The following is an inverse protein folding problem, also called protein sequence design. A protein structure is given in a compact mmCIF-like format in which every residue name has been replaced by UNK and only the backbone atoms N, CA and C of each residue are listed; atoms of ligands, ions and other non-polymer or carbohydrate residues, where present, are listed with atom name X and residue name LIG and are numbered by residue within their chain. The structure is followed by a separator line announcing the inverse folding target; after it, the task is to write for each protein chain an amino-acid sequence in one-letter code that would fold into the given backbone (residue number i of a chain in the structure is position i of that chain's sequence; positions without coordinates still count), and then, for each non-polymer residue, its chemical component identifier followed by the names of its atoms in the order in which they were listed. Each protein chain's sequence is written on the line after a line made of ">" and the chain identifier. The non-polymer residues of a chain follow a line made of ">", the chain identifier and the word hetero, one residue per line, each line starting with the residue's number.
data_IF_438890661048
#
_entry.id   IF_438890661048
#
_cell.length_a   1.000
_cell.length_b   1.000
_cell.length_c   1.000
_cell.angle_alpha   90.00
_cell.angle_beta   90.00
_cell.angle_gamma   90.00
#
_symmetry.space_group_name_H-M   'P 1'
#
loop_
_entity.id
_entity.type
_entity.pdbx_description
1 polymer ?
2 non-polymer ?
3 non-polymer ?
4 non-polymer ?
5 non-polymer ?
6 water ?
#
# COMPACT_ATOMS: atom_id res chain seq x y z
N UNK A 1 -12.85 -6.38 -15.85
CA UNK A 1 -14.16 -6.32 -16.52
C UNK A 1 -15.30 -6.51 -15.55
N UNK A 2 -16.51 -6.59 -16.08
CA UNK A 2 -17.77 -6.68 -15.32
C UNK A 2 -18.02 -8.13 -14.91
N UNK A 3 -18.30 -8.34 -13.64
CA UNK A 3 -18.63 -9.66 -13.09
C UNK A 3 -20.13 -9.73 -12.86
N UNK A 4 -20.61 -10.96 -12.71
CA UNK A 4 -22.03 -11.22 -12.42
C UNK A 4 -22.22 -11.14 -10.92
N UNK A 5 -23.07 -10.24 -10.48
CA UNK A 5 -23.26 -9.93 -9.05
C UNK A 5 -23.72 -11.19 -8.30
N UNK A 6 -24.61 -11.99 -8.91
CA UNK A 6 -25.12 -13.17 -8.22
C UNK A 6 -24.07 -14.30 -8.21
N UNK A 7 -22.97 -14.17 -8.94
CA UNK A 7 -21.86 -15.15 -8.85
C UNK A 7 -20.95 -14.81 -7.67
N UNK A 8 -21.28 -13.76 -6.93
CA UNK A 8 -20.57 -13.41 -5.67
C UNK A 8 -21.53 -13.69 -4.53
N UNK A 9 -21.12 -14.52 -3.61
CA UNK A 9 -21.84 -14.72 -2.35
C UNK A 9 -21.02 -14.08 -1.24
N UNK A 10 -21.65 -13.17 -0.50
CA UNK A 10 -21.01 -12.47 0.61
C UNK A 10 -21.11 -13.32 1.87
N UNK A 11 -20.01 -13.49 2.59
CA UNK A 11 -19.93 -14.46 3.71
C UNK A 11 -19.81 -13.79 5.07
N UNK A 12 -18.96 -12.80 5.19
CA UNK A 12 -18.76 -12.10 6.47
C UNK A 12 -18.02 -10.80 6.22
N UNK A 13 -18.22 -9.85 7.10
CA UNK A 13 -17.52 -8.56 6.99
C UNK A 13 -16.05 -8.76 7.40
N UNK A 14 -15.12 -8.23 6.59
CA UNK A 14 -13.68 -8.19 6.96
C UNK A 14 -13.40 -6.94 7.79
N UNK A 15 -14.18 -5.89 7.57
CA UNK A 15 -14.11 -4.67 8.36
C UNK A 15 -14.44 -3.48 7.50
N UNK A 16 -14.14 -2.32 8.01
CA UNK A 16 -14.38 -1.03 7.33
C UNK A 16 -13.04 -0.56 6.77
N UNK A 17 -12.99 -0.53 5.46
CA UNK A 17 -11.80 -0.13 4.72
C UNK A 17 -11.82 1.36 4.53
N UNK A 18 -10.76 1.84 3.94
CA UNK A 18 -10.62 3.27 3.63
C UNK A 18 -11.77 3.71 2.72
N UNK A 19 -12.34 2.80 1.91
CA UNK A 19 -13.30 3.15 0.81
C UNK A 19 -14.71 2.62 1.08
N UNK A 20 -14.93 2.02 2.25
CA UNK A 20 -16.23 1.45 2.65
C UNK A 20 -16.08 0.08 3.27
N UNK A 21 -17.21 -0.59 3.44
CA UNK A 21 -17.25 -1.97 4.01
C UNK A 21 -16.52 -2.88 3.03
N UNK A 22 -15.81 -3.86 3.57
CA UNK A 22 -15.17 -4.93 2.78
C UNK A 22 -15.67 -6.26 3.31
N UNK A 23 -16.11 -7.12 2.41
CA UNK A 23 -16.67 -8.44 2.75
C UNK A 23 -15.77 -9.54 2.21
N UNK A 24 -15.67 -10.62 2.98
CA UNK A 24 -15.19 -11.90 2.44
C UNK A 24 -16.33 -12.51 1.64
N UNK A 25 -16.01 -13.03 0.47
CA UNK A 25 -17.01 -13.67 -0.38
C UNK A 25 -16.46 -14.86 -1.10
N UNK A 26 -17.34 -15.47 -1.85
CA UNK A 26 -16.97 -16.56 -2.73
C UNK A 26 -17.46 -16.20 -4.12
N UNK A 27 -16.62 -16.45 -5.12
CA UNK A 27 -16.93 -16.14 -6.52
C UNK A 27 -17.02 -17.45 -7.29
N UNK A 28 -18.12 -17.61 -8.01
CA UNK A 28 -18.35 -18.78 -8.90
C UNK A 28 -18.31 -20.09 -8.08
N UNK A 29 -18.71 -20.03 -6.82
CA UNK A 29 -18.75 -21.21 -5.95
C UNK A 29 -17.38 -21.83 -5.75
N UNK A 30 -16.30 -21.07 -5.94
CA UNK A 30 -14.96 -21.71 -5.94
C UNK A 30 -13.87 -20.77 -5.40
N UNK A 31 -13.87 -19.49 -5.74
CA UNK A 31 -12.72 -18.62 -5.46
C UNK A 31 -13.03 -17.75 -4.26
N UNK A 32 -12.06 -17.67 -3.36
CA UNK A 32 -12.18 -16.78 -2.19
C UNK A 32 -11.85 -15.35 -2.64
N UNK A 33 -12.72 -14.41 -2.31
CA UNK A 33 -12.54 -13.01 -2.76
C UNK A 33 -12.78 -12.06 -1.59
N UNK A 34 -12.19 -10.89 -1.73
CA UNK A 34 -12.56 -9.72 -0.93
C UNK A 34 -13.38 -8.81 -1.81
N UNK A 35 -14.44 -8.26 -1.27
CA UNK A 35 -15.35 -7.41 -2.04
C UNK A 35 -15.46 -6.06 -1.35
N UNK A 36 -14.92 -5.04 -1.99
CA UNK A 36 -15.06 -3.66 -1.48
C UNK A 36 -16.40 -3.14 -1.96
N UNK A 37 -17.17 -2.60 -1.03
CA UNK A 37 -18.51 -2.02 -1.28
C UNK A 37 -18.31 -0.52 -1.45
N UNK A 38 -18.57 -0.03 -2.66
CA UNK A 38 -18.37 1.40 -3.00
C UNK A 38 -19.75 2.06 -3.07
N UNK A 39 -20.02 2.96 -2.13
CA UNK A 39 -21.33 3.65 -2.02
C UNK A 39 -21.45 4.74 -3.08
N UNK A 40 -22.69 5.06 -3.45
CA UNK A 40 -23.00 6.21 -4.33
C UNK A 40 -22.37 7.49 -3.77
N UNK A 41 -21.78 8.30 -4.66
CA UNK A 41 -21.23 9.63 -4.35
C UNK A 41 -19.86 9.57 -3.71
N UNK A 42 -19.28 8.40 -3.47
CA UNK A 42 -17.99 8.28 -2.75
C UNK A 42 -16.83 8.33 -3.74
N UNK A 43 -17.06 8.05 -5.02
CA UNK A 43 -15.99 7.91 -6.04
C UNK A 43 -16.35 8.68 -7.31
N UNK A 44 -15.35 9.27 -7.97
CA UNK A 44 -15.46 9.80 -9.35
C UNK A 44 -15.57 8.57 -10.26
N UNK A 45 -16.80 8.16 -10.53
CA UNK A 45 -17.05 6.80 -11.06
C UNK A 45 -16.51 6.73 -12.49
N UNK A 46 -16.77 7.76 -13.30
CA UNK A 46 -16.30 7.81 -14.70
C UNK A 46 -14.81 7.50 -14.72
N UNK A 47 -14.03 8.26 -13.95
CA UNK A 47 -12.55 8.16 -13.89
C UNK A 47 -12.19 6.77 -13.38
N UNK A 48 -12.85 6.34 -12.30
CA UNK A 48 -12.54 5.04 -11.69
C UNK A 48 -12.76 3.91 -12.68
N UNK A 49 -13.89 3.87 -13.35
CA UNK A 49 -14.22 2.73 -14.23
C UNK A 49 -13.27 2.67 -15.44
N UNK A 50 -12.81 3.81 -15.95
CA UNK A 50 -11.69 3.84 -16.94
C UNK A 50 -10.48 3.14 -16.32
N UNK A 51 -10.14 3.52 -15.09
CA UNK A 51 -8.95 2.96 -14.41
C UNK A 51 -9.22 1.50 -14.01
N UNK A 52 -10.48 1.12 -13.76
CA UNK A 52 -10.82 -0.28 -13.45
C UNK A 52 -10.34 -1.19 -14.58
N UNK A 53 -10.42 -0.74 -15.84
CA UNK A 53 -9.83 -1.48 -17.00
C UNK A 53 -8.30 -1.50 -16.86
N UNK A 54 -7.67 -0.43 -16.35
CA UNK A 54 -6.20 -0.41 -16.11
C UNK A 54 -5.89 -1.41 -14.99
N UNK A 55 -6.59 -1.30 -13.85
CA UNK A 55 -6.40 -2.21 -12.69
C UNK A 55 -6.41 -3.66 -13.17
N UNK A 56 -7.34 -4.04 -14.04
CA UNK A 56 -7.47 -5.43 -14.51
C UNK A 56 -6.17 -5.86 -15.23
N UNK A 57 -5.54 -5.00 -16.01
CA UNK A 57 -4.34 -5.35 -16.82
C UNK A 57 -3.07 -5.37 -15.95
N UNK A 58 -3.05 -4.67 -14.82
CA UNK A 58 -1.83 -4.48 -14.02
C UNK A 58 -1.72 -5.62 -13.03
N UNK A 59 -1.42 -6.79 -13.57
CA UNK A 59 -1.32 -8.05 -12.82
C UNK A 59 0.15 -8.41 -12.57
N UNK A 60 0.47 -8.76 -11.34
CA UNK A 60 1.84 -9.14 -10.90
C UNK A 60 1.69 -10.01 -9.66
N UNK A 61 2.61 -10.96 -9.40
CA UNK A 61 2.50 -11.82 -8.22
C UNK A 61 2.57 -11.08 -6.87
N UNK A 62 3.10 -9.86 -6.86
CA UNK A 62 3.21 -9.08 -5.62
C UNK A 62 2.19 -7.95 -5.61
N UNK A 63 1.19 -8.02 -6.49
CA UNK A 63 0.01 -7.15 -6.44
C UNK A 63 -1.22 -8.00 -6.16
N UNK A 64 -2.09 -7.55 -5.29
CA UNK A 64 -3.36 -8.28 -5.06
C UNK A 64 -4.08 -8.46 -6.39
N UNK A 65 -4.52 -9.68 -6.66
CA UNK A 65 -5.21 -9.96 -7.92
C UNK A 65 -6.58 -9.29 -7.94
N UNK A 66 -6.78 -8.51 -8.98
CA UNK A 66 -8.05 -7.81 -9.26
C UNK A 66 -8.84 -8.65 -10.25
N UNK A 67 -10.02 -9.09 -9.85
CA UNK A 67 -10.88 -9.94 -10.71
C UNK A 67 -11.83 -9.13 -11.57
N UNK A 68 -12.37 -8.04 -11.04
CA UNK A 68 -13.36 -7.27 -11.78
C UNK A 68 -14.26 -6.50 -10.87
N UNK A 69 -15.29 -5.91 -11.47
CA UNK A 69 -16.24 -5.06 -10.73
C UNK A 69 -17.67 -5.51 -11.00
N UNK A 70 -18.55 -5.15 -10.09
CA UNK A 70 -20.00 -5.18 -10.31
C UNK A 70 -20.50 -3.75 -10.22
N UNK A 71 -20.78 -3.13 -11.37
CA UNK A 71 -20.84 -1.65 -11.49
C UNK A 71 -22.24 -1.19 -11.91
N UNK A 72 -23.21 -2.10 -12.05
CA UNK A 72 -24.51 -1.76 -12.70
C UNK A 72 -25.51 -1.22 -11.69
N UNK A 73 -25.27 -1.44 -10.40
CA UNK A 73 -26.10 -0.87 -9.32
C UNK A 73 -25.23 -0.65 -8.08
N UNK A 74 -25.77 -0.01 -7.05
CA UNK A 74 -25.06 0.25 -5.77
C UNK A 74 -25.44 -0.82 -4.74
N UNK A 75 -24.49 -1.18 -3.83
CA UNK A 75 -23.12 -0.69 -3.89
C UNK A 75 -22.35 -1.29 -5.08
N UNK A 76 -21.41 -0.54 -5.62
CA UNK A 76 -20.45 -1.07 -6.60
C UNK A 76 -19.58 -2.08 -5.87
N UNK A 77 -19.31 -3.21 -6.51
CA UNK A 77 -18.35 -4.19 -5.97
C UNK A 77 -17.02 -4.02 -6.68
N UNK A 78 -15.95 -3.97 -5.90
CA UNK A 78 -14.58 -4.18 -6.44
C UNK A 78 -14.10 -5.52 -5.87
N UNK A 79 -13.82 -6.46 -6.75
CA UNK A 79 -13.57 -7.86 -6.35
C UNK A 79 -12.11 -8.21 -6.56
N UNK A 80 -11.46 -8.63 -5.49
CA UNK A 80 -10.04 -9.02 -5.48
C UNK A 80 -9.91 -10.39 -4.83
N UNK A 81 -8.74 -11.00 -5.00
CA UNK A 81 -8.46 -12.27 -4.34
C UNK A 81 -8.40 -12.00 -2.83
N UNK A 82 -8.73 -13.04 -2.09
CA UNK A 82 -8.64 -13.03 -0.63
C UNK A 82 -7.23 -13.39 -0.22
N UNK A 83 -6.69 -12.54 0.65
CA UNK A 83 -5.33 -12.64 1.22
C UNK A 83 -5.49 -12.81 2.72
N UNK A 84 -5.18 -14.00 3.23
CA UNK A 84 -5.75 -14.46 4.50
C UNK A 84 -5.18 -13.81 5.75
N UNK A 85 -3.95 -13.29 5.71
CA UNK A 85 -3.34 -12.75 6.94
C UNK A 85 -3.55 -11.26 7.09
N UNK A 86 -4.35 -10.63 6.23
CA UNK A 86 -4.75 -9.23 6.43
C UNK A 86 -3.60 -8.26 6.26
N UNK A 87 -3.76 -7.10 6.86
CA UNK A 87 -2.83 -6.00 6.56
C UNK A 87 -1.46 -6.26 7.20
N UNK A 88 -0.43 -5.86 6.49
CA UNK A 88 0.97 -6.03 6.93
C UNK A 88 1.20 -5.37 8.28
N UNK A 89 0.65 -4.17 8.51
CA UNK A 89 0.92 -3.46 9.77
C UNK A 89 0.49 -4.31 10.96
N UNK A 90 -0.74 -4.83 10.91
CA UNK A 90 -1.21 -5.61 12.07
C UNK A 90 -0.48 -6.95 12.12
N UNK A 91 -0.06 -7.50 10.99
CA UNK A 91 0.73 -8.75 11.00
C UNK A 91 2.03 -8.53 11.78
N UNK A 92 2.73 -7.44 11.46
CA UNK A 92 3.98 -7.11 12.16
C UNK A 92 3.73 -6.99 13.67
N UNK A 93 2.65 -6.30 14.03
CA UNK A 93 2.35 -5.98 15.43
C UNK A 93 1.95 -7.22 16.22
N UNK A 94 1.61 -8.32 15.55
CA UNK A 94 1.12 -9.55 16.21
C UNK A 94 2.06 -10.72 16.00
N UNK A 95 3.15 -10.57 15.24
CA UNK A 95 4.09 -11.67 14.90
C UNK A 95 5.53 -11.31 15.19
N UNK A 96 5.76 -10.18 15.82
CA UNK A 96 7.14 -9.70 16.05
C UNK A 96 7.99 -10.68 16.82
N UNK A 97 7.42 -11.49 17.71
CA UNK A 97 8.24 -12.41 18.51
C UNK A 97 8.95 -13.40 17.59
N UNK A 98 8.30 -13.78 16.49
CA UNK A 98 8.78 -14.83 15.57
C UNK A 98 9.47 -14.30 14.33
N UNK A 99 9.43 -13.01 14.09
CA UNK A 99 9.98 -12.43 12.84
C UNK A 99 11.45 -12.12 13.02
N UNK A 100 12.25 -12.53 12.05
CA UNK A 100 13.70 -12.26 12.05
C UNK A 100 14.06 -11.38 10.87
N UNK A 101 15.24 -10.73 10.93
CA UNK A 101 15.60 -9.79 9.88
C UNK A 101 15.47 -10.33 8.45
N UNK A 102 15.78 -11.61 8.21
CA UNK A 102 15.70 -12.13 6.83
C UNK A 102 14.25 -12.07 6.33
N UNK A 103 13.30 -12.38 7.19
CA UNK A 103 11.87 -12.35 6.82
C UNK A 103 11.41 -10.91 6.63
N UNK A 104 11.88 -10.02 7.48
CA UNK A 104 11.52 -8.59 7.36
C UNK A 104 12.03 -8.03 6.03
N UNK A 105 13.24 -8.42 5.64
CA UNK A 105 13.78 -7.98 4.34
C UNK A 105 12.92 -8.56 3.21
N UNK A 106 12.50 -9.82 3.33
CA UNK A 106 11.69 -10.42 2.26
C UNK A 106 10.36 -9.66 2.11
N UNK A 107 9.79 -9.19 3.19
CA UNK A 107 8.53 -8.42 3.13
C UNK A 107 8.78 -7.15 2.33
N UNK A 108 9.88 -6.46 2.63
CA UNK A 108 10.23 -5.22 1.90
C UNK A 108 10.49 -5.54 0.44
N UNK A 109 11.19 -6.62 0.16
CA UNK A 109 11.47 -7.06 -1.22
C UNK A 109 10.16 -7.26 -1.99
N UNK A 110 9.21 -7.96 -1.38
CA UNK A 110 7.93 -8.24 -2.04
C UNK A 110 7.28 -6.92 -2.44
N UNK A 111 7.17 -6.01 -1.50
CA UNK A 111 6.52 -4.70 -1.79
C UNK A 111 7.32 -4.01 -2.90
N UNK A 112 8.65 -4.00 -2.80
CA UNK A 112 9.49 -3.30 -3.77
C UNK A 112 9.25 -3.89 -5.16
N UNK A 113 9.12 -5.20 -5.22
CA UNK A 113 8.96 -5.85 -6.54
C UNK A 113 7.60 -5.47 -7.15
N UNK A 114 6.55 -5.43 -6.35
CA UNK A 114 5.24 -4.97 -6.84
C UNK A 114 5.29 -3.53 -7.28
N UNK A 115 5.98 -2.71 -6.50
CA UNK A 115 6.07 -1.27 -6.84
C UNK A 115 6.94 -1.06 -8.08
N UNK A 116 7.98 -1.86 -8.26
CA UNK A 116 8.82 -1.73 -9.48
C UNK A 116 7.94 -2.05 -10.69
N UNK A 117 7.03 -3.03 -10.57
CA UNK A 117 6.12 -3.34 -11.67
C UNK A 117 5.24 -2.13 -11.94
N UNK A 118 4.63 -1.56 -10.90
CA UNK A 118 3.78 -0.37 -11.11
C UNK A 118 4.55 0.78 -11.73
N UNK A 119 5.76 1.04 -11.23
CA UNK A 119 6.58 2.15 -11.75
C UNK A 119 6.84 1.91 -13.25
N UNK A 120 7.12 0.67 -13.63
CA UNK A 120 7.46 0.34 -15.04
C UNK A 120 6.25 0.61 -15.95
N UNK A 121 5.05 0.70 -15.37
CA UNK A 121 3.79 1.02 -16.10
C UNK A 121 3.32 2.44 -15.81
N UNK A 122 4.18 3.28 -15.25
CA UNK A 122 3.90 4.70 -14.96
C UNK A 122 2.64 4.80 -14.11
N UNK A 123 2.47 3.86 -13.21
CA UNK A 123 1.32 3.85 -12.30
C UNK A 123 1.77 4.23 -10.91
N UNK A 124 1.13 5.27 -10.38
CA UNK A 124 1.50 5.87 -9.09
C UNK A 124 0.54 5.34 -8.02
N UNK A 125 1.08 4.76 -6.96
CA UNK A 125 0.23 4.22 -5.89
C UNK A 125 -0.53 5.34 -5.16
N UNK A 126 0.23 6.31 -4.66
CA UNK A 126 -0.21 7.53 -3.94
C UNK A 126 -0.39 7.32 -2.44
N UNK A 127 -0.53 6.09 -1.96
CA UNK A 127 -0.84 5.88 -0.53
C UNK A 127 -0.17 4.61 -0.01
N UNK A 128 1.06 4.36 -0.40
CA UNK A 128 1.76 3.15 0.07
C UNK A 128 2.07 3.28 1.56
N UNK A 129 1.81 2.24 2.30
CA UNK A 129 2.03 2.18 3.75
C UNK A 129 1.82 0.74 4.17
N UNK A 130 2.34 0.36 5.32
CA UNK A 130 2.17 -1.03 5.78
C UNK A 130 0.69 -1.35 5.97
N UNK A 131 -0.13 -0.37 6.33
CA UNK A 131 -1.58 -0.61 6.52
C UNK A 131 -2.26 -1.05 5.24
N UNK A 132 -1.71 -0.77 4.06
CA UNK A 132 -2.32 -0.93 2.73
C UNK A 132 -1.71 -2.14 1.98
N UNK A 133 -0.80 -2.87 2.58
CA UNK A 133 -0.27 -4.09 1.99
C UNK A 133 -0.91 -5.27 2.74
N UNK A 134 -0.99 -6.40 2.06
CA UNK A 134 -1.65 -7.59 2.62
C UNK A 134 -0.66 -8.75 2.65
N UNK A 135 -0.84 -9.63 3.61
CA UNK A 135 0.07 -10.76 3.83
C UNK A 135 -0.70 -12.06 3.57
N UNK A 136 -0.18 -12.90 2.68
CA UNK A 136 -0.87 -14.17 2.38
C UNK A 136 -0.41 -15.26 3.35
N UNK A 137 -1.00 -16.43 3.22
CA UNK A 137 -0.78 -17.52 4.19
C UNK A 137 0.71 -17.93 4.20
N UNK A 138 1.42 -17.73 3.11
CA UNK A 138 2.86 -18.08 2.98
C UNK A 138 3.75 -16.87 3.30
N UNK A 139 3.16 -15.80 3.84
CA UNK A 139 3.85 -14.55 4.26
C UNK A 139 4.33 -13.76 3.05
N UNK A 140 3.87 -14.07 1.84
CA UNK A 140 4.11 -13.16 0.70
C UNK A 140 3.33 -11.88 0.93
N UNK A 141 3.98 -10.75 0.74
CA UNK A 141 3.31 -9.45 0.89
C UNK A 141 2.86 -8.99 -0.49
N UNK A 142 1.65 -8.46 -0.55
CA UNK A 142 1.08 -7.94 -1.79
C UNK A 142 0.65 -6.50 -1.59
N UNK A 143 0.91 -5.72 -2.62
CA UNK A 143 0.48 -4.33 -2.66
C UNK A 143 -1.00 -4.30 -3.03
N UNK A 144 -1.77 -3.50 -2.30
CA UNK A 144 -3.23 -3.42 -2.46
C UNK A 144 -3.68 -1.97 -2.63
N UNK A 145 -4.82 -1.78 -3.30
CA UNK A 145 -5.56 -0.49 -3.36
C UNK A 145 -4.73 0.60 -4.03
N UNK A 146 -3.76 0.21 -4.83
CA UNK A 146 -2.89 1.19 -5.51
C UNK A 146 -3.76 2.10 -6.40
N UNK A 147 -3.52 3.40 -6.28
CA UNK A 147 -4.13 4.43 -7.13
C UNK A 147 -5.50 4.88 -6.66
N UNK A 148 -6.10 4.18 -5.69
CA UNK A 148 -7.53 4.36 -5.37
C UNK A 148 -7.84 5.74 -4.77
N UNK A 149 -6.89 6.36 -4.08
CA UNK A 149 -7.18 7.70 -3.47
C UNK A 149 -7.46 8.76 -4.52
N UNK A 150 -7.03 8.54 -5.75
CA UNK A 150 -7.19 9.54 -6.82
C UNK A 150 -8.66 9.80 -7.11
N UNK A 151 -9.53 8.81 -6.93
CA UNK A 151 -10.95 8.86 -7.39
C UNK A 151 -11.86 9.14 -6.21
N UNK A 152 -11.32 9.27 -5.00
CA UNK A 152 -12.14 9.67 -3.81
C UNK A 152 -12.66 11.10 -4.02
N UNK A 153 -13.95 11.33 -3.84
CA UNK A 153 -14.56 12.67 -4.01
C UNK A 153 -14.54 13.46 -2.69
N UNK A 154 -14.63 12.78 -1.54
CA UNK A 154 -14.74 13.45 -0.21
C UNK A 154 -13.50 14.31 0.04
N UNK A 155 -13.73 15.55 0.48
CA UNK A 155 -12.68 16.45 1.02
C UNK A 155 -11.99 15.71 2.18
N UNK A 156 -10.66 15.62 2.13
CA UNK A 156 -9.83 14.99 3.18
C UNK A 156 -9.43 16.05 4.22
N UNK A 157 -9.77 17.33 3.98
CA UNK A 157 -9.54 18.46 4.93
C UNK A 157 -8.06 18.50 5.30
N UNK A 158 -7.20 18.63 4.29
CA UNK A 158 -5.72 18.59 4.44
C UNK A 158 -5.26 19.81 5.25
N UNK A 162 -6.20 16.79 12.81
CA UNK A 162 -7.57 16.35 12.54
C UNK A 162 -7.69 15.49 11.29
N UNK A 163 -6.95 15.83 10.23
CA UNK A 163 -7.03 15.19 8.89
C UNK A 163 -6.54 13.74 8.95
N UNK A 164 -7.13 12.89 8.10
CA UNK A 164 -6.71 11.50 7.82
C UNK A 164 -5.65 11.50 6.71
N UNK A 165 -5.31 12.67 6.17
CA UNK A 165 -4.28 12.78 5.11
C UNK A 165 -2.96 12.22 5.64
N UNK A 166 -2.31 11.28 4.90
CA UNK A 166 -1.18 10.55 5.47
C UNK A 166 0.14 11.33 5.40
N UNK A 167 0.19 12.42 6.17
CA UNK A 167 1.35 13.31 6.20
C UNK A 167 2.61 12.49 6.53
N UNK A 168 2.50 11.50 7.43
CA UNK A 168 3.70 10.81 7.93
C UNK A 168 4.30 9.87 6.89
N UNK A 169 3.61 9.62 5.79
CA UNK A 169 4.14 8.80 4.67
C UNK A 169 4.42 9.67 3.45
N UNK A 170 4.25 10.97 3.59
CA UNK A 170 4.25 11.90 2.44
C UNK A 170 5.62 12.57 2.25
N UNK A 171 6.17 12.48 1.05
CA UNK A 171 7.36 13.25 0.69
C UNK A 171 7.02 14.74 0.80
N UNK A 172 8.03 15.60 0.97
CA UNK A 172 7.77 17.04 1.10
C UNK A 172 7.00 17.64 -0.09
N UNK A 173 7.29 17.17 -1.30
CA UNK A 173 6.56 17.71 -2.46
C UNK A 173 5.10 17.27 -2.43
N UNK A 174 4.79 16.21 -1.70
CA UNK A 174 3.37 15.84 -1.49
C UNK A 174 2.74 16.74 -0.43
N UNK A 175 3.35 16.89 0.74
CA UNK A 175 2.68 17.71 1.78
C UNK A 175 2.72 19.21 1.43
N UNK A 176 3.64 19.64 0.60
CA UNK A 176 3.69 21.06 0.19
C UNK A 176 2.87 21.32 -1.09
N UNK A 177 2.98 20.46 -2.10
CA UNK A 177 2.42 20.73 -3.44
C UNK A 177 1.42 19.67 -3.90
N UNK A 178 1.23 18.60 -3.14
CA UNK A 178 0.35 17.50 -3.55
C UNK A 178 0.80 16.98 -4.91
N UNK A 179 2.11 16.88 -5.11
CA UNK A 179 2.74 16.35 -6.35
C UNK A 179 3.05 14.88 -6.17
N UNK A 180 2.21 14.01 -6.70
CA UNK A 180 2.36 12.55 -6.57
C UNK A 180 3.16 12.04 -7.75
N UNK A 181 4.06 11.14 -7.50
CA UNK A 181 4.93 10.56 -8.55
C UNK A 181 5.44 9.22 -8.05
N UNK A 182 6.09 8.48 -8.93
CA UNK A 182 6.76 7.25 -8.46
C UNK A 182 7.82 7.61 -7.42
N UNK A 183 8.43 8.81 -7.47
CA UNK A 183 9.42 9.19 -6.45
C UNK A 183 8.76 9.53 -5.11
N UNK A 184 7.54 10.02 -5.06
CA UNK A 184 6.85 10.14 -3.77
C UNK A 184 6.45 8.75 -3.27
N UNK A 185 6.15 7.81 -4.17
CA UNK A 185 5.90 6.42 -3.76
C UNK A 185 7.20 5.87 -3.14
N UNK A 186 8.36 6.20 -3.71
CA UNK A 186 9.64 5.72 -3.14
C UNK A 186 9.79 6.22 -1.71
N UNK A 187 9.49 7.49 -1.45
CA UNK A 187 9.58 8.02 -0.06
C UNK A 187 8.71 7.16 0.85
N UNK A 188 7.47 6.95 0.44
CA UNK A 188 6.50 6.16 1.24
C UNK A 188 7.01 4.72 1.45
N UNK A 189 7.63 4.15 0.43
CA UNK A 189 8.24 2.82 0.55
C UNK A 189 9.30 2.82 1.64
N UNK A 190 10.13 3.86 1.70
CA UNK A 190 11.13 3.93 2.77
C UNK A 190 10.45 3.94 4.14
N UNK A 191 9.39 4.71 4.28
CA UNK A 191 8.62 4.72 5.55
C UNK A 191 8.09 3.30 5.83
N UNK A 192 7.55 2.63 4.80
CA UNK A 192 7.08 1.24 4.97
C UNK A 192 8.21 0.33 5.43
N UNK A 193 9.40 0.48 4.86
CA UNK A 193 10.55 -0.33 5.30
C UNK A 193 10.80 -0.09 6.79
N UNK A 194 10.68 1.14 7.24
CA UNK A 194 10.86 1.48 8.66
C UNK A 194 9.74 0.81 9.48
N UNK A 195 8.51 0.89 9.00
CA UNK A 195 7.39 0.18 9.71
C UNK A 195 7.71 -1.31 9.83
N UNK A 196 8.21 -1.92 8.77
CA UNK A 196 8.53 -3.37 8.79
C UNK A 196 9.64 -3.63 9.80
N UNK A 197 10.77 -2.96 9.67
CA UNK A 197 11.93 -3.28 10.53
C UNK A 197 11.69 -2.87 11.98
N UNK A 198 10.81 -1.91 12.26
CA UNK A 198 10.45 -1.52 13.64
C UNK A 198 9.35 -2.45 14.19
N UNK A 199 8.91 -3.44 13.42
CA UNK A 199 7.85 -4.38 13.85
C UNK A 199 6.54 -3.62 14.11
N UNK A 200 6.26 -2.64 13.27
CA UNK A 200 4.95 -1.99 13.22
C UNK A 200 4.80 -0.77 14.08
N UNK A 201 5.91 -0.10 14.41
CA UNK A 201 5.79 1.18 15.14
C UNK A 201 5.17 2.24 14.26
N UNK A 202 4.58 3.22 14.92
CA UNK A 202 4.02 4.41 14.26
C UNK A 202 5.16 5.37 13.95
N UNK A 203 5.33 5.79 12.69
CA UNK A 203 6.38 6.76 12.37
C UNK A 203 6.10 8.10 13.05
N UNK A 204 7.17 8.69 13.56
CA UNK A 204 7.15 10.02 14.19
C UNK A 204 6.10 10.02 15.30
N UNK A 205 6.11 8.97 16.11
CA UNK A 205 5.04 8.63 17.08
C UNK A 205 4.64 9.81 17.96
N UNK A 206 5.59 10.57 18.51
CA UNK A 206 5.27 11.61 19.53
C UNK A 206 4.75 12.90 18.88
N UNK A 207 4.66 12.97 17.57
CA UNK A 207 4.52 14.24 16.80
C UNK A 207 3.19 14.26 16.05
N UNK A 208 2.57 15.44 16.02
CA UNK A 208 1.36 15.63 15.18
C UNK A 208 1.80 16.00 13.75
N UNK A 209 0.83 16.05 12.86
CA UNK A 209 1.10 16.27 11.41
C UNK A 209 1.84 17.59 11.19
N UNK A 210 1.46 18.67 11.86
CA UNK A 210 2.11 20.00 11.68
C UNK A 210 3.57 19.91 12.12
N UNK A 211 3.83 19.20 13.21
CA UNK A 211 5.21 19.02 13.71
C UNK A 211 5.99 18.22 12.67
N UNK A 212 5.39 17.18 12.11
CA UNK A 212 6.10 16.34 11.11
C UNK A 212 6.43 17.18 9.87
N UNK A 213 5.51 17.97 9.36
CA UNK A 213 5.81 18.83 8.16
C UNK A 213 7.02 19.70 8.48
N UNK A 214 7.06 20.33 9.65
CA UNK A 214 8.17 21.26 9.96
C UNK A 214 9.45 20.43 10.13
N UNK A 215 9.38 19.33 10.90
CA UNK A 215 10.62 18.60 11.25
C UNK A 215 11.19 17.94 9.99
N UNK A 216 10.34 17.30 9.19
CA UNK A 216 10.83 16.67 7.94
C UNK A 216 11.37 17.75 6.99
N UNK A 217 10.68 18.89 6.89
CA UNK A 217 11.16 20.01 6.04
C UNK A 217 12.56 20.43 6.51
N UNK A 218 12.82 20.38 7.82
CA UNK A 218 14.11 20.78 8.45
C UNK A 218 15.11 19.63 8.50
N UNK A 219 14.83 18.49 7.87
CA UNK A 219 15.82 17.43 7.69
C UNK A 219 15.63 16.26 8.66
N UNK A 220 14.66 16.32 9.56
CA UNK A 220 14.42 15.18 10.49
C UNK A 220 14.06 13.94 9.70
N UNK A 221 14.64 12.80 10.07
CA UNK A 221 14.32 11.50 9.48
C UNK A 221 14.14 10.45 10.58
N UNK A 222 13.44 9.40 10.27
CA UNK A 222 13.23 8.29 11.21
C UNK A 222 14.56 7.64 11.53
N UNK A 223 14.68 7.25 12.80
CA UNK A 223 15.85 6.55 13.34
C UNK A 223 15.94 5.13 12.77
N UNK A 224 17.13 4.56 12.82
CA UNK A 224 17.36 3.17 12.40
C UNK A 224 16.67 2.22 13.36
N UNK A 225 15.76 1.35 12.91
CA UNK A 225 15.22 0.33 13.79
C UNK A 225 16.32 -0.61 14.26
N UNK A 226 16.14 -1.15 15.45
CA UNK A 226 17.13 -2.08 16.03
C UNK A 226 17.43 -3.24 15.09
N UNK A 227 16.41 -3.78 14.42
CA UNK A 227 16.59 -4.99 13.59
C UNK A 227 17.12 -4.68 12.19
N UNK A 228 17.28 -3.40 11.84
CA UNK A 228 17.80 -3.02 10.53
C UNK A 228 19.32 -2.90 10.58
N UNK A 229 20.00 -3.63 9.70
CA UNK A 229 21.46 -3.46 9.51
C UNK A 229 21.73 -2.05 8.98
N UNK A 230 22.99 -1.64 9.05
CA UNK A 230 23.38 -0.34 8.44
C UNK A 230 23.02 -0.34 6.96
N UNK A 231 23.24 -1.44 6.25
CA UNK A 231 22.99 -1.50 4.79
C UNK A 231 21.49 -1.29 4.56
N UNK A 232 20.65 -1.96 5.33
CA UNK A 232 19.19 -1.83 5.14
C UNK A 232 18.76 -0.40 5.50
N UNK A 233 19.33 0.16 6.56
CA UNK A 233 18.98 1.54 6.94
C UNK A 233 19.37 2.50 5.81
N UNK A 234 20.54 2.28 5.20
CA UNK A 234 20.96 3.18 4.10
C UNK A 234 19.96 3.09 2.95
N UNK A 235 19.39 1.91 2.69
CA UNK A 235 18.37 1.78 1.63
C UNK A 235 17.13 2.61 2.00
N UNK A 236 16.57 2.41 3.19
CA UNK A 236 15.34 3.17 3.52
C UNK A 236 15.69 4.66 3.55
N UNK A 237 16.85 5.04 4.08
CA UNK A 237 17.21 6.46 4.23
C UNK A 237 17.35 7.12 2.85
N UNK A 238 17.81 6.37 1.86
CA UNK A 238 17.98 6.86 0.48
C UNK A 238 16.63 7.26 -0.11
N UNK A 239 15.56 6.69 0.39
CA UNK A 239 14.21 7.01 -0.10
C UNK A 239 13.76 8.40 0.36
N UNK A 240 14.48 9.00 1.31
CA UNK A 240 13.97 10.20 2.00
C UNK A 240 14.79 11.44 1.66
N UNK A 241 15.41 11.48 0.48
CA UNK A 241 16.06 12.74 0.08
C UNK A 241 14.97 13.80 -0.11
N UNK A 242 15.23 15.03 0.30
CA UNK A 242 14.30 16.13 0.05
C UNK A 242 13.95 16.20 -1.44
N UNK A 243 14.91 15.99 -2.33
CA UNK A 243 14.68 16.13 -3.79
C UNK A 243 14.29 14.79 -4.36
N UNK A 244 13.16 14.73 -5.08
CA UNK A 244 12.77 13.47 -5.70
C UNK A 244 13.82 12.89 -6.65
N UNK A 245 14.51 13.76 -7.39
CA UNK A 245 15.49 13.28 -8.40
C UNK A 245 16.70 12.64 -7.71
N UNK A 246 16.91 12.85 -6.41
CA UNK A 246 18.04 12.25 -5.67
C UNK A 246 17.64 10.92 -5.01
N UNK A 247 16.37 10.57 -5.06
CA UNK A 247 15.88 9.28 -4.55
C UNK A 247 16.08 8.23 -5.63
N UNK A 248 16.32 6.96 -5.26
CA UNK A 248 16.38 5.87 -6.23
C UNK A 248 15.01 5.60 -6.86
N UNK A 249 15.01 4.97 -8.03
CA UNK A 249 13.77 4.38 -8.59
C UNK A 249 13.50 3.06 -7.87
N UNK A 250 12.29 2.54 -8.03
CA UNK A 250 11.99 1.19 -7.50
C UNK A 250 12.82 0.14 -8.21
N UNK A 251 13.16 0.34 -9.48
CA UNK A 251 14.03 -0.62 -10.18
C UNK A 251 15.38 -0.69 -9.47
N UNK A 252 15.93 0.49 -9.11
CA UNK A 252 17.22 0.57 -8.38
C UNK A 252 17.07 -0.03 -6.99
N UNK A 253 15.99 0.27 -6.29
CA UNK A 253 15.81 -0.30 -4.95
C UNK A 253 15.77 -1.82 -5.02
N UNK A 254 15.05 -2.36 -6.01
CA UNK A 254 14.89 -3.81 -6.14
C UNK A 254 16.26 -4.44 -6.32
N UNK A 255 17.08 -3.85 -7.19
CA UNK A 255 18.51 -4.18 -7.46
C UNK A 255 19.30 -4.19 -6.16
N UNK A 256 19.03 -3.20 -5.32
CA UNK A 256 19.80 -2.96 -4.08
C UNK A 256 19.42 -4.02 -3.03
N UNK A 257 18.17 -4.44 -3.02
CA UNK A 257 17.66 -5.40 -2.02
C UNK A 257 18.05 -6.83 -2.43
N UNK A 258 17.97 -7.15 -3.72
CA UNK A 258 18.17 -8.55 -4.16
C UNK A 258 19.42 -9.19 -3.55
N UNK A 259 20.62 -8.55 -3.56
CA UNK A 259 21.81 -9.23 -3.06
C UNK A 259 21.78 -9.49 -1.54
N UNK A 260 20.88 -8.83 -0.83
CA UNK A 260 20.79 -8.95 0.64
C UNK A 260 19.89 -10.10 1.03
N UNK A 261 19.14 -10.68 0.11
CA UNK A 261 18.19 -11.77 0.46
C UNK A 261 18.96 -13.02 0.87
N UNK A 262 18.38 -13.79 1.80
CA UNK A 262 18.95 -15.03 2.36
C UNK A 262 17.98 -16.20 2.16
X LIG B 1 -8.80 -4.14 7.09
X LIG B 1 -5.46 -3.16 8.60
X LIG B 1 -8.80 -7.86 7.03
X LIG B 1 -7.92 -10.81 6.15
X LIG B 1 -6.54 -3.94 8.07
X LIG B 1 -4.40 -2.94 9.07
X LIG B 1 -3.60 -1.95 9.75
X LIG B 1 -11.14 -4.08 6.31
X LIG B 1 -10.04 -3.27 6.95
X LIG B 1 -9.14 -6.32 4.07
X LIG B 1 -9.44 -5.36 5.04
X LIG B 1 -9.15 -5.94 2.75
X LIG B 1 -8.85 -6.84 1.74
X LIG B 1 -8.47 -8.13 2.02
X LIG B 1 -8.40 -8.51 3.36
X LIG B 1 -8.72 -7.61 4.41
X LIG B 1 -8.16 -9.14 0.96
X LIG B 1 -8.12 -10.33 1.28
X LIG B 1 -7.97 -8.73 -0.29
X LIG B 1 -9.54 -4.70 2.39
X LIG B 1 -8.06 -9.71 3.94
X LIG B 1 -8.16 -9.61 5.30
X LIG B 1 -8.56 -8.36 5.63
X LIG B 1 -10.70 -4.61 4.97
X LIG B 1 -8.35 -4.72 5.75
X LIG B 1 -7.69 -3.37 7.66
X LIG B 1 -6.32 -5.14 7.97
X LIG C 1 -0.59 24.65 2.03
X LIG C 1 0.25 24.85 1.04
X LIG C 1 0.75 23.69 0.69
X LIG C 1 0.21 22.74 1.46
X LIG C 1 -0.62 23.33 2.32
X LIG D 1 -6.02 -2.68 2.45
X LIG D 1 -6.79 -3.49 1.57
X LIG D 1 -5.50 -3.43 3.64
X LIG D 1 -5.71 -2.82 4.90
X LIG E 1 22.29 8.16 6.92
X LIG E 1 22.85 6.91 7.28
X LIG E 1 22.41 9.13 8.02
X LIG E 1 22.11 8.55 9.28
X LIG F 1 -7.75 13.46 -5.57
X LIG F 1 -7.30 13.48 -6.90
X LIG F 1 -8.35 14.75 -5.12
X LIG F 1 -9.36 15.26 -5.96
X LIG G 1 12.97 -0.46 16.54
#
# INVERSE_FOLDING_TARGET
>A
GELKREEITLLKELGSGQFGVVQLGKWKGQYDVAVKMIKEGSMSEDEFFQEAQTMMKLSHPKLVKFYGVCSKEYPIYIVTEYISNGCLLNYLRSHGKGLEPSQLLEMCYDVCEGMAFLESHQFIHRDLAARNCLVDRDLCVKVSDFGMTRYVLDDQYVSSVGTKFPVKWSAPEVFHYFKYSSKSDVWAFGILMWEVFSLGKQPYDLYDNSQVVLKVSQGHRLYRPHLASDTIYQIMYSCWHELPEKRPTFQQLLSSIEPLREKDKH
>B hetero
1 LTJ C13 C18 C17 C16 C15 C19 C20 C11 C12 C1 N1 C2 C3 C4 C5 C6 C7 O1 N2 F1 N3 C8 C9 C10 C14 N4 O2
>C hetero
1 IMD N1 C2 N3 C4 C5
>D hetero
1 EDO C1 O1 C2 O2
>E hetero
1 EDO C1 O1 C2 O2
>F hetero
1 EDO C1 O1 C2 O2
>G hetero
1 CL CL
#
